data_IF_123140984662
#
_entry.id   IF_123140984662
#
_cell.length_a   1.000
_cell.length_b   1.000
_cell.length_c   1.000
_cell.angle_alpha   90.00
_cell.angle_beta   90.00
_cell.angle_gamma   90.00
#
_symmetry.space_group_name_H-M   'P 1'
#
loop_
_entity.id
_entity.type
_entity.pdbx_description
1 polymer ?
#
# COMPACT_ATOMS: atom_id res chain seq x y z
N UNK A 1 -21.47 21.25 10.60
CA UNK A 1 -21.44 19.69 10.70
C UNK A 1 -20.21 18.90 10.31
N UNK A 2 -19.09 19.62 9.69
CA UNK A 2 -17.97 18.89 9.15
C UNK A 2 -16.80 18.83 9.86
N UNK A 3 -16.82 19.67 10.85
CA UNK A 3 -15.94 19.27 12.23
C UNK A 3 -15.36 18.39 12.96
N UNK A 4 -16.74 17.58 12.94
CA UNK A 4 -16.71 16.09 14.01
C UNK A 4 -16.16 15.15 13.30
N UNK A 5 -16.47 14.62 12.08
CA UNK A 5 -15.51 13.47 11.29
C UNK A 5 -14.21 13.16 11.61
N UNK A 6 -13.38 14.95 11.21
CA UNK A 6 -11.89 14.74 11.26
C UNK A 6 -11.09 14.41 12.99
N UNK A 7 -11.86 15.19 13.60
CA UNK A 7 -11.17 14.37 14.95
C UNK A 7 -11.42 13.35 15.08
N UNK A 8 -12.94 12.38 14.92
CA UNK A 8 -12.96 11.04 15.26
C UNK A 8 -12.26 9.70 14.43
N UNK A 9 -11.56 10.54 12.57
CA UNK A 9 -11.02 9.67 11.90
C UNK A 9 -9.38 9.85 12.45
N UNK A 10 -8.73 10.70 12.56
CA UNK A 10 -7.68 10.88 13.56
C UNK A 10 -7.80 10.12 14.79
N UNK A 11 -8.30 10.34 15.83
CA UNK A 11 -7.83 8.73 16.54
C UNK A 11 -8.55 7.61 16.16
N UNK A 12 -9.38 7.09 15.41
CA UNK A 12 -8.89 5.88 15.60
C UNK A 12 -7.81 5.50 14.68
N UNK A 13 -7.47 6.25 13.60
CA UNK A 13 -6.18 6.10 12.89
C UNK A 13 -5.23 5.71 14.29
N UNK A 14 -5.25 6.68 15.32
CA UNK A 14 -3.92 6.26 16.51
C UNK A 14 -3.82 4.98 17.32
N UNK A 15 -5.99 4.72 17.57
CA UNK A 15 -6.09 3.23 17.99
C UNK A 15 -5.73 2.54 17.07
N UNK A 16 -5.69 2.42 16.09
CA UNK A 16 -5.49 1.29 14.84
C UNK A 16 -4.18 1.09 14.79
N UNK A 17 -3.00 1.82 14.72
CA UNK A 17 -1.81 2.03 14.70
C UNK A 17 -0.95 1.57 15.95
N UNK A 18 -1.90 1.90 17.22
CA UNK A 18 -1.10 1.02 18.83
C UNK A 18 -2.08 0.02 18.56
N UNK A 19 -2.88 -0.65 18.17
CA UNK A 19 -2.95 -1.84 18.19
C UNK A 19 -2.02 -3.02 17.17
N UNK A 20 -1.99 -2.42 16.08
CA UNK A 20 -0.84 -2.59 15.34
C UNK A 20 0.67 -3.26 16.03
N UNK A 21 0.65 -2.19 16.79
CA UNK A 21 1.79 -2.14 17.50
C UNK A 21 1.62 -3.31 18.78
N UNK A 22 0.63 -3.45 18.91
CA UNK A 22 0.46 -4.56 20.23
C UNK A 22 -0.04 -5.96 19.24
N UNK A 23 -0.32 -5.84 18.10
CA UNK A 23 -0.79 -6.91 17.59
C UNK A 23 0.92 -7.56 16.88
N UNK A 24 2.18 -6.72 16.66
CA UNK A 24 3.74 -7.30 16.34
C UNK A 24 4.21 -8.09 17.57
N UNK A 25 3.68 -7.50 18.38
CA UNK A 25 4.47 -8.57 19.81
C UNK A 25 3.82 -9.27 20.16
N UNK A 26 2.68 -9.73 19.63
CA UNK A 26 1.69 -11.18 20.01
C UNK A 26 2.50 -12.69 19.32
N UNK A 27 2.26 -13.80 20.36
CA UNK A 27 2.97 -14.72 19.69
C UNK A 27 2.26 -15.48 18.40
N UNK A 28 1.35 -14.29 18.33
CA UNK A 28 0.46 -15.31 16.55
C UNK A 28 1.11 -14.48 15.58
N UNK A 29 2.21 -13.37 15.63
CA UNK A 29 2.34 -12.49 14.85
C UNK A 29 3.15 -13.00 13.66
N UNK A 30 4.25 -13.69 13.59
CA UNK A 30 5.22 -14.47 13.19
C UNK A 30 4.49 -15.15 11.88
N UNK A 31 3.60 -16.42 12.51
CA UNK A 31 2.47 -17.03 11.52
C UNK A 31 1.49 -16.67 11.04
N UNK A 32 1.12 -15.23 11.70
CA UNK A 32 -0.11 -14.82 10.99
C UNK A 32 1.05 -13.63 9.49
N UNK A 33 1.89 -12.89 10.07
CA UNK A 33 2.60 -12.53 8.48
C UNK A 33 3.34 -13.14 7.87
N UNK A 34 3.73 -14.11 8.21
CA UNK A 34 4.28 -15.71 7.09
C UNK A 34 3.04 -15.72 6.37
N UNK A 35 1.66 -15.59 6.54
CA UNK A 35 0.57 -16.16 5.78
C UNK A 35 0.40 -15.22 5.01
N UNK A 36 0.60 -13.79 5.39
CA UNK A 36 -0.07 -12.71 4.48
C UNK A 36 1.64 -12.72 3.00
N UNK A 37 2.37 -13.14 3.91
CA UNK A 37 3.79 -12.98 2.48
C UNK A 37 3.34 -14.00 1.60
N UNK A 38 3.37 -15.04 2.14
CA UNK A 38 2.52 -16.31 1.50
C UNK A 38 1.61 -15.93 0.27
N UNK A 39 0.54 -14.95 0.70
CA UNK A 39 -0.64 -14.35 0.01
C UNK A 39 -0.14 -13.55 -1.05
N UNK A 40 1.21 -13.11 -0.59
CA UNK A 40 2.12 -11.82 -1.60
C UNK A 40 2.36 -13.37 -3.11
N UNK A 41 3.44 -13.93 -2.35
CA UNK A 41 3.72 -15.07 -3.62
C UNK A 41 2.50 -15.26 -4.56
N UNK A 42 1.69 -16.14 -4.12
CA UNK A 42 0.02 -16.12 -4.78
C UNK A 42 -0.12 -14.98 -5.62
N UNK A 43 -0.07 -14.32 -5.13
CA UNK A 43 -0.97 -13.11 -6.36
C UNK A 43 0.55 -12.94 -6.96
N UNK A 44 1.68 -12.99 -7.08
CA UNK A 44 2.71 -12.53 -7.92
C UNK A 44 2.79 -13.93 -9.04
N UNK A 45 2.83 -14.74 -8.45
CA UNK A 45 2.38 -16.19 -9.26
C UNK A 45 1.26 -16.51 -10.22
N UNK A 46 0.05 -15.87 -9.71
CA UNK A 46 -1.32 -16.11 -10.70
C UNK A 46 -1.89 -14.59 -10.98
N UNK A 47 -1.45 -13.49 -10.42
CA UNK A 47 -2.24 -12.06 -11.15
C UNK A 47 -0.83 -11.48 -12.07
N UNK A 48 -0.12 -11.33 -11.16
CA UNK A 48 1.01 -10.84 -11.82
C UNK A 48 1.67 -11.27 -13.30
N UNK A 49 1.23 -11.95 -13.99
CA UNK A 49 1.62 -12.92 -15.01
C UNK A 49 2.37 -11.61 -16.57
N UNK A 50 1.32 -10.46 -16.04
CA UNK A 50 1.51 -9.76 -17.18
C UNK A 50 1.97 -8.51 -16.44
N UNK A 51 2.46 -8.08 -15.30
CA UNK A 51 3.01 -7.17 -14.69
C UNK A 51 4.50 -7.28 -14.86
N UNK A 52 5.23 -5.98 -15.28
CA UNK A 52 6.51 -5.87 -15.71
C UNK A 52 7.03 -4.63 -14.64
N UNK A 53 6.21 -3.78 -13.60
CA UNK A 53 6.18 -3.21 -13.07
C UNK A 53 6.05 -2.94 -11.76
N UNK A 54 6.21 -2.80 -10.42
CA UNK A 54 5.76 -3.08 -9.24
C UNK A 54 6.41 -1.60 -8.02
N UNK A 55 5.72 -1.17 -7.72
CA UNK A 55 6.01 -0.09 -7.00
C UNK A 55 5.53 -0.60 -5.58
N UNK A 56 6.03 -0.49 -4.75
CA UNK A 56 5.78 -1.10 -3.31
C UNK A 56 6.01 -0.19 -2.27
N UNK A 57 5.76 -0.24 -0.89
CA UNK A 57 5.68 0.52 0.27
C UNK A 57 7.25 0.30 1.04
N UNK A 58 8.05 1.11 1.88
CA UNK A 58 9.09 0.34 2.57
C UNK A 58 8.09 0.42 3.80
N UNK A 59 8.07 -0.66 4.59
CA UNK A 59 7.64 -0.49 5.88
C UNK A 59 7.96 -0.22 6.87
N UNK A 60 7.05 0.37 7.53
CA UNK A 60 6.55 1.31 8.81
C UNK A 60 5.88 0.89 10.00
N UNK A 61 6.20 1.79 11.18
CA UNK A 61 4.92 0.99 12.06
C UNK A 61 4.51 -0.55 12.26
N UNK A 62 5.36 -1.39 12.13
CA UNK A 62 4.99 -2.95 12.39
C UNK A 62 4.08 -2.93 11.04
N UNK A 63 3.97 -2.26 10.06
CA UNK A 63 3.61 -3.23 8.28
C UNK A 63 4.20 -4.44 7.67
N UNK A 64 3.68 -5.02 7.49
CA UNK A 64 4.20 -6.57 6.78
C UNK A 64 4.77 -6.00 5.97
N UNK A 65 6.38 -7.00 5.50
CA UNK A 65 7.31 -6.17 4.82
C UNK A 65 6.98 -7.57 3.66
N UNK A 66 6.56 -6.81 2.67
CA UNK A 66 6.74 -7.54 1.31
C UNK A 66 7.99 -7.31 0.17
N UNK A 67 8.73 -7.03 0.68
CA UNK A 67 9.80 -6.39 -0.19
C UNK A 67 10.37 -8.03 -0.51
N UNK A 68 10.79 -9.00 0.34
CA UNK A 68 11.13 -10.47 -0.12
C UNK A 68 10.38 -10.88 -1.27
N UNK A 69 9.19 -11.21 -1.16
CA UNK A 69 8.61 -11.70 -1.95
C UNK A 69 8.93 -11.23 -3.54
N UNK A 70 8.70 -9.60 -3.70
CA UNK A 70 8.71 -8.71 -4.49
C UNK A 70 10.41 -8.61 -5.56
N UNK A 71 11.37 -9.12 -4.22
CA UNK A 71 12.80 -8.94 -4.98
C UNK A 71 12.93 -9.89 -5.48
N UNK A 72 12.75 -11.56 -5.09
CA UNK A 72 12.53 -12.53 -5.53
C UNK A 72 11.94 -12.90 -6.99
N UNK A 73 10.12 -11.82 -7.03
CA UNK A 73 9.71 -11.93 -8.26
C UNK A 73 10.75 -10.92 -9.24
N UNK A 74 11.20 -9.87 -8.79
CA UNK A 74 12.06 -8.94 -9.79
C UNK A 74 13.31 -9.70 -10.45
N UNK A 75 13.90 -10.36 -9.27
CA UNK A 75 14.82 -11.21 -10.00
C UNK A 75 15.41 -12.42 -11.01
N UNK A 76 13.67 -12.95 -11.01
CA UNK A 76 13.45 -13.84 -11.57
C UNK A 76 13.01 -13.86 -13.17
N UNK A 77 13.35 -12.18 -13.50
CA UNK A 77 13.23 -11.68 -14.94
C UNK A 77 13.93 -10.72 -15.14
N UNK A 78 14.60 -10.28 -15.71
CA UNK A 78 15.71 -8.99 -15.85
C UNK A 78 14.51 -7.72 -16.38
N UNK A 79 13.29 -8.50 -17.42
CA UNK A 79 12.22 -7.14 -17.61
C UNK A 79 10.99 -6.76 -16.49
N UNK A 80 11.71 -7.02 -14.98
CA UNK A 80 10.64 -6.56 -13.73
C UNK A 80 11.34 -5.50 -12.95
N UNK A 81 10.71 -5.02 -12.83
CA UNK A 81 11.56 -3.59 -12.34
C UNK A 81 10.45 -3.12 -10.72
N UNK A 82 10.87 -3.30 -10.01
CA UNK A 82 10.71 -2.28 -8.36
C UNK A 82 10.68 -0.87 -8.62
N UNK A 83 9.95 -0.26 -7.61
CA UNK A 83 9.91 1.00 -7.54
C UNK A 83 9.47 1.53 -5.76
N UNK A 84 10.33 2.34 -5.39
CA UNK A 84 9.75 3.05 -4.46
C UNK A 84 9.16 4.34 -4.89
N UNK A 85 8.20 4.79 -3.25
CA UNK A 85 7.37 6.00 -3.38
C UNK A 85 8.86 7.19 -2.83
N UNK A 86 8.50 8.42 -3.41
CA UNK A 86 8.98 9.23 -3.45
C UNK A 86 8.00 10.72 -2.76
N UNK A 87 8.13 11.04 -2.01
CA UNK A 87 6.85 12.20 -1.65
C UNK A 87 7.17 13.96 -1.72
N UNK A 88 6.33 14.02 -2.87
CA UNK A 88 6.62 15.33 -3.26
C UNK A 88 6.43 16.58 -2.50
N UNK A 89 6.38 17.49 -2.61
CA UNK A 89 6.30 19.03 -1.53
C UNK A 89 4.49 19.23 -1.90
N UNK A 90 4.10 18.70 -3.37
CA UNK A 90 2.48 19.20 -3.86
C UNK A 90 1.83 17.74 -3.21
N UNK A 91 2.26 16.77 -2.23
CA UNK A 91 1.62 16.23 -1.59
C UNK A 91 1.42 14.73 -2.62
N UNK A 92 2.06 14.45 -3.89
CA UNK A 92 1.71 13.62 -4.94
C UNK A 92 2.97 12.44 -4.47
N UNK A 93 3.20 11.04 -5.10
CA UNK A 93 4.40 10.41 -4.92
C UNK A 93 4.47 10.39 -6.32
N UNK A 94 5.72 9.93 -6.78
CA UNK A 94 7.01 9.62 -8.04
C UNK A 94 7.57 8.36 -7.07
N UNK A 95 7.63 7.59 -8.18
CA UNK A 95 8.04 6.25 -8.21
C UNK A 95 9.39 5.76 -9.06
N UNK A 96 10.21 5.68 -8.01
CA UNK A 96 11.85 5.55 -8.44
C UNK A 96 12.02 3.80 -8.35
N UNK A 97 12.91 3.78 -9.86
CA UNK A 97 13.39 2.41 -9.67
C UNK A 97 14.11 1.98 -8.65
N UNK A 98 14.23 1.11 -8.09
CA UNK A 98 14.82 0.67 -7.10
C UNK A 98 15.39 -0.91 -6.72
N UNK A 99 16.25 -1.01 -6.56
CA UNK A 99 17.04 -1.93 -6.25
C UNK A 99 17.83 -2.41 -5.02
N UNK A 100 18.03 -3.67 -3.98
CA UNK A 100 17.96 -3.91 -2.91
C UNK A 100 19.39 -3.71 -3.05
N UNK A 101 19.88 -2.68 -2.17
CA UNK A 101 21.28 -2.20 -1.00
C UNK A 101 21.38 -0.79 -1.59
N UNK A 102 19.97 0.19 -2.24
CA UNK A 102 20.19 1.27 -3.08
C UNK A 102 20.21 2.25 -1.52
N UNK A 103 20.98 3.50 -2.05
CA UNK A 103 21.36 4.39 -0.25
C UNK A 103 19.68 5.04 -0.70
N UNK A 104 18.96 4.85 0.49
CA UNK A 104 17.67 6.11 0.92
C UNK A 104 18.04 7.19 1.43
N UNK A 105 17.06 8.00 1.56
CA UNK A 105 17.32 9.37 2.37
C UNK A 105 16.01 9.03 3.50
N UNK A 106 16.18 9.47 4.66
CA UNK A 106 14.40 10.10 5.37
C UNK A 106 13.95 10.81 4.62
N UNK A 107 12.75 10.58 4.46
CA UNK A 107 11.48 11.79 4.02
C UNK A 107 11.12 12.63 4.90
N UNK A 108 10.58 13.96 5.43
CA UNK A 108 9.98 14.70 6.27
C UNK A 108 8.85 13.42 7.04
N UNK A 109 8.72 12.43 6.77
CA UNK A 109 8.07 11.72 7.67
C UNK A 109 8.92 10.47 8.53
N UNK A 110 10.13 10.36 8.31
CA UNK A 110 10.93 9.46 8.17
C UNK A 110 10.62 8.29 7.89
N UNK A 111 10.37 8.05 6.65
CA UNK A 111 9.93 7.16 6.12
C UNK A 111 11.60 6.72 5.11
N UNK A 112 12.08 6.08 4.64
CA UNK A 112 12.74 5.63 3.79
C UNK A 112 12.53 5.71 2.28
N UNK A 113 12.99 6.99 1.72
CA UNK A 113 12.67 7.36 0.02
C UNK A 113 14.10 7.25 -0.90
N UNK A 114 14.05 6.94 -1.75
CA UNK A 114 14.32 7.42 -3.42
C UNK A 114 15.31 8.80 -2.92
N UNK A 115 16.55 8.38 -3.37
CA UNK A 115 17.18 9.97 -3.60
C UNK A 115 17.10 10.75 -4.79
N UNK A 116 16.12 11.91 -5.47
CA UNK A 116 15.58 12.52 -6.79
C UNK A 116 16.51 12.70 -7.73
N UNK A 117 17.35 13.44 -6.70
CA UNK A 117 18.98 13.97 -7.51
C UNK A 117 19.86 12.91 -7.81
N UNK A 118 19.70 11.71 -7.62
CA UNK A 118 20.41 10.56 -8.15
C UNK A 118 20.39 10.07 -9.64
N UNK A 119 20.57 10.98 -10.93
CA UNK A 119 19.78 10.69 -12.17
C UNK A 119 19.78 9.53 -12.62
N UNK A 120 20.85 8.52 -11.84
CA UNK A 120 20.68 7.03 -12.16
C UNK A 120 19.86 6.07 -12.13
N UNK A 121 18.33 6.67 -11.60
CA UNK A 121 17.05 5.42 -11.19
C UNK A 121 16.43 6.67 -12.22
N UNK A 122 15.47 5.88 -13.01
CA UNK A 122 14.38 6.55 -14.16
C UNK A 122 13.18 6.53 -13.16
N UNK A 123 12.47 7.49 -12.79
CA UNK A 123 10.85 7.59 -13.28
C UNK A 123 10.09 6.43 -13.43
N UNK A 124 9.15 5.53 -12.70
CA UNK A 124 8.56 4.64 -13.10
C UNK A 124 6.90 4.65 -13.00
N UNK A 125 5.99 4.47 -14.02
CA UNK A 125 4.88 3.99 -14.09
C UNK A 125 4.86 3.05 -13.72
N UNK A 126 4.41 2.89 -12.48
CA UNK A 126 4.14 1.01 -12.38
C UNK A 126 2.69 0.20 -12.81
N UNK A 127 2.57 -0.92 -13.25
CA UNK A 127 1.44 -1.97 -13.84
C UNK A 127 0.75 -1.91 -12.82
N UNK A 128 1.28 -2.03 -11.26
CA UNK A 128 0.49 -2.39 -10.06
C UNK A 128 1.46 -1.84 -8.98
N UNK A 129 0.57 -1.35 -7.75
CA UNK A 129 0.90 -0.49 -6.76
C UNK A 129 0.20 -1.50 -5.13
N UNK A 130 1.37 -1.90 -3.94
CA UNK A 130 1.04 -2.51 -3.32
C UNK A 130 0.88 -1.12 -2.23
N UNK A 131 0.16 -1.16 -1.35
CA UNK A 131 -0.44 0.13 -0.72
C UNK A 131 -0.48 -0.46 0.88
N UNK A 132 -0.08 0.11 1.91
CA UNK A 132 -0.05 0.08 3.43
C UNK A 132 -1.14 0.46 3.67
N UNK A 133 -2.12 -0.13 4.39
CA UNK A 133 -3.22 0.21 4.96
C UNK A 133 -3.22 0.43 6.77
N UNK A 134 -3.63 1.50 7.35
CA UNK A 134 -3.78 1.62 8.53
C UNK A 134 -5.00 0.39 8.94
N UNK A 135 -6.23 1.02 8.19
CA UNK A 135 -7.47 -0.02 8.42
C UNK A 135 -7.92 0.10 7.13
N UNK A 136 -9.13 -1.02 6.88
CA UNK A 136 -9.79 -0.67 5.47
C UNK A 136 -11.18 -1.31 5.96
N UNK A 137 -11.75 -0.82 4.67
CA UNK A 137 -13.46 -1.57 4.71
C UNK A 137 -13.42 -2.07 2.98
N UNK A 138 -14.34 -2.45 3.10
CA UNK A 138 -15.56 -3.16 1.65
C UNK A 138 -16.30 -2.79 1.65
N UNK A 139 -16.99 -2.05 0.78
CA UNK A 139 -18.36 -2.12 0.19
C UNK A 139 -18.39 -2.60 -1.15
N UNK A 140 -19.70 -2.70 -1.30
CA UNK A 140 -20.56 -3.94 -2.87
C UNK A 140 -21.06 -2.21 -3.78
N UNK A 141 -21.00 -2.16 -5.12
CA UNK A 141 -21.04 -1.33 -6.15
C UNK A 141 -21.79 -1.65 -7.20
N UNK A 142 -22.77 -1.84 -7.57
CA UNK A 142 -23.44 -2.56 -9.04
C UNK A 142 -22.55 -4.10 -8.92
N UNK A 143 -22.67 -4.89 -7.53
CA UNK A 143 -22.51 -6.39 -7.82
C UNK A 143 -21.00 -6.52 -8.17
N UNK A 144 -20.24 -5.27 -7.63
CA UNK A 144 -18.72 -5.38 -7.40
C UNK A 144 -18.42 -4.95 -5.97
N UNK A 145 -17.26 -5.51 -5.78
CA UNK A 145 -16.84 -5.33 -4.16
C UNK A 145 -15.35 -4.68 -4.51
N UNK A 146 -15.43 -3.01 -3.51
CA UNK A 146 -14.66 -2.53 -3.70
C UNK A 146 -13.93 -2.42 -2.09
N UNK A 147 -12.70 -2.12 -2.20
CA UNK A 147 -12.42 -1.59 -1.03
C UNK A 147 -11.69 -0.44 -0.75
N UNK A 148 -11.60 0.12 0.18
CA UNK A 148 -11.31 1.13 0.81
C UNK A 148 -10.04 1.33 1.29
N UNK A 149 -9.46 2.14 1.34
CA UNK A 149 -7.97 2.65 2.42
C UNK A 149 -8.00 3.79 3.25
N UNK A 150 -8.17 3.12 4.56
CA UNK A 150 -7.70 4.31 5.98
C UNK A 150 -6.30 4.28 5.58
N UNK A 151 -5.72 5.44 5.24
CA UNK A 151 -3.85 5.75 5.50
C UNK A 151 -4.15 6.76 6.63
N UNK A 152 -2.76 7.22 6.91
CA UNK A 152 -1.76 7.97 7.41
C UNK A 152 -2.55 9.18 7.73
N UNK A 153 -3.28 9.76 6.57
CA UNK A 153 -4.17 11.30 6.60
C UNK A 153 -3.54 12.16 5.71
N UNK A 154 -1.91 11.82 5.45
CA UNK A 154 -1.31 12.98 4.39
C UNK A 154 -2.01 12.83 2.65
N UNK A 155 -2.98 11.96 2.59
CA UNK A 155 -3.64 11.99 1.02
C UNK A 155 -2.42 12.09 -0.06
N UNK A 156 -1.29 11.10 -0.09
CA UNK A 156 -0.34 11.39 -0.72
C UNK A 156 -1.05 10.00 -1.88
N UNK A 157 -1.32 8.83 -1.52
CA UNK A 157 -1.61 8.14 -2.46
C UNK A 157 -3.43 8.14 -3.05
N UNK A 158 -3.96 8.78 -2.37
CA UNK A 158 -5.04 8.74 -3.28
C UNK A 158 -5.19 10.20 -4.36
N UNK A 159 -4.34 11.23 -3.96
CA UNK A 159 -3.97 12.13 -5.00
C UNK A 159 -3.29 11.46 -6.33
N UNK A 160 -1.94 10.75 -5.84
CA UNK A 160 -1.47 10.24 -6.83
C UNK A 160 -2.68 9.08 -7.71
N UNK A 161 -3.13 8.06 -6.79
CA UNK A 161 -4.06 7.15 -7.83
C UNK A 161 -4.99 8.01 -8.54
N UNK A 162 -5.33 8.98 -8.55
CA UNK A 162 -6.39 9.89 -9.40
C UNK A 162 -5.60 10.14 -10.78
N UNK A 163 -4.30 10.59 -10.35
CA UNK A 163 -3.84 10.92 -11.59
C UNK A 163 -3.31 9.41 -12.17
N UNK A 164 -2.62 8.63 -11.78
CA UNK A 164 -2.30 7.44 -12.37
C UNK A 164 -3.38 6.98 -13.30
N UNK A 165 -4.44 6.49 -12.67
CA UNK A 165 -5.64 5.72 -13.10
C UNK A 165 -6.27 6.56 -14.69
N UNK A 166 -5.84 8.09 -14.73
CA UNK A 166 -6.18 8.86 -15.85
C UNK A 166 -5.01 8.84 -16.75
N UNK A 167 -3.69 8.01 -16.77
CA UNK A 167 -2.83 7.92 -17.46
C UNK A 167 -2.82 6.29 -17.66
N UNK A 168 -2.73 5.33 -17.07
CA UNK A 168 -3.13 4.11 -16.79
C UNK A 168 -4.52 3.04 -16.45
N UNK A 169 -5.62 3.20 -16.99
CA UNK A 169 -6.37 2.60 -16.56
C UNK A 169 -6.51 0.42 -16.23
N UNK A 170 -5.69 0.55 -16.76
CA UNK A 170 -5.11 -0.61 -16.32
C UNK A 170 -4.33 -1.06 -15.09
N UNK A 171 -3.91 0.30 -14.38
CA UNK A 171 -3.34 0.64 -12.91
C UNK A 171 -4.17 -0.91 -12.18
N UNK A 172 -3.30 -2.14 -11.66
CA UNK A 172 -3.18 -2.28 -10.22
C UNK A 172 -3.37 -2.18 -9.28
N UNK A 173 -3.94 -1.74 -7.94
CA UNK A 173 -3.69 -1.09 -7.20
C UNK A 173 -4.23 -2.28 -5.53
N UNK A 174 -3.44 -2.92 -5.06
CA UNK A 174 -3.94 -3.58 -3.92
C UNK A 174 -3.24 -3.02 -2.76
N UNK A 175 -4.54 -3.46 -1.86
CA UNK A 175 -4.14 -3.09 -0.23
C UNK A 175 -3.27 -4.17 0.39
N UNK A 176 -2.36 -3.63 1.45
CA UNK A 176 -2.31 -4.72 2.62
C UNK A 176 -2.37 -4.87 3.77
N UNK A 177 -2.91 -5.27 4.15
CA UNK A 177 -3.45 -5.41 5.68
C UNK A 177 -3.88 -6.61 6.02
N UNK A 178 -4.23 -6.37 7.68
CA UNK A 178 -4.40 -7.62 8.66
C UNK A 178 -6.14 -7.68 8.45
N UNK A 179 -6.44 -8.40 8.27
CA UNK A 179 -7.86 -9.47 8.78
C UNK A 179 -8.84 -8.20 9.88
N UNK A 180 -8.04 -8.07 10.81
CA UNK A 180 -8.46 -7.34 12.18
C UNK A 180 -8.67 -5.81 12.02
N UNK A 181 -7.67 -5.51 10.70
CA UNK A 181 -8.01 -3.67 10.67
C UNK A 181 -9.26 -3.58 9.44
N UNK A 182 -10.40 -4.49 9.28
CA UNK A 182 -11.64 -4.28 8.56
C UNK A 182 -12.64 -3.43 9.60
N UNK A 183 -12.72 -2.30 9.28
CA UNK A 183 -14.16 -1.46 9.34
C UNK A 183 -15.17 -1.78 8.98
N UNK A 184 -16.06 -1.22 9.64
CA UNK A 184 -17.63 -1.02 9.46
C UNK A 184 -17.77 0.42 9.21
N UNK A 185 -19.16 0.63 8.16
CA UNK A 185 -19.58 1.65 8.16
C UNK A 185 -19.95 2.80 9.77
N UNK A 186 -19.57 2.01 10.22
CA UNK A 186 -20.11 2.78 11.50
C UNK A 186 -19.12 3.37 12.61
N UNK A 187 -17.50 3.00 11.83
CA UNK A 187 -16.14 3.28 12.24
C UNK A 187 -15.91 3.86 11.34
N UNK A 188 -15.79 3.91 9.74
CA UNK A 188 -15.30 4.80 8.89
C UNK A 188 -16.60 4.92 7.75
N UNK A 189 -16.29 5.91 7.42
CA UNK A 189 -16.95 6.14 5.95
C UNK A 189 -16.03 6.75 5.12
N UNK A 190 -15.98 6.63 3.81
CA UNK A 190 -15.09 6.78 2.83
C UNK A 190 -15.33 8.58 2.32
N UNK A 191 -14.24 9.19 1.88
CA UNK A 191 -14.81 10.53 1.65
C UNK A 191 -15.07 10.42 -0.43
N UNK A 192 -15.37 11.96 -0.80
CA UNK A 192 -15.34 11.99 -2.35
C UNK A 192 -14.03 11.96 -2.85
N UNK A 193 -12.95 11.99 -2.71
CA UNK A 193 -11.50 12.07 -2.69
C UNK A 193 -10.91 10.67 -2.37
N UNK A 194 -11.60 10.32 -1.92
CA UNK A 194 -10.46 8.33 -1.51
C UNK A 194 -10.55 7.93 -2.53
N UNK A 195 -9.65 6.92 -3.44
CA UNK A 195 -9.54 6.36 -4.12
C UNK A 195 -9.69 4.65 -3.96
N UNK A 196 -10.53 3.80 -4.81
CA UNK A 196 -10.64 2.64 -4.16
C UNK A 196 -9.55 2.12 -4.44
N UNK A 197 -9.11 0.57 -4.20
CA UNK A 197 -8.47 -0.27 -4.52
C UNK A 197 -8.76 -1.23 -5.16
N UNK A 198 -8.19 -1.99 -6.07
CA UNK A 198 -8.78 -3.32 -7.30
C UNK A 198 -8.92 -4.56 -6.37
N UNK A 199 -7.96 -4.96 -5.15
CA UNK A 199 -8.21 -6.18 -4.43
C UNK A 199 -7.32 -5.64 -3.15
N UNK A 200 -7.83 -6.32 -2.08
CA UNK A 200 -7.55 -6.20 -0.76
C UNK A 200 -6.18 -7.59 -0.44
N UNK A 201 -5.31 -7.76 0.22
CA UNK A 201 -4.82 -8.86 0.59
C UNK A 201 -4.28 -8.83 2.34
N UNK A 202 -4.84 -9.97 2.35
CA UNK A 202 -4.81 -10.14 3.96
C UNK A 202 -4.06 -11.32 4.17
N UNK A 203 -3.86 -11.98 5.61
CA UNK A 203 -3.47 -13.36 6.17
C UNK A 203 -4.64 -14.16 5.75
N UNK A 204 -5.71 -13.99 4.96
CA UNK A 204 -6.76 -15.26 5.01
C UNK A 204 -6.63 -15.00 3.27
N UNK A 205 -5.93 -13.89 2.31
CA UNK A 205 -5.59 -14.30 1.34
C UNK A 205 -6.45 -13.05 0.33
N UNK A 206 -6.29 -13.40 -0.81
CA UNK A 206 -6.53 -12.18 -1.75
C UNK A 206 -8.13 -11.81 -2.09
N UNK A 207 -8.52 -11.22 -1.34
CA UNK A 207 -10.24 -10.71 -1.26
C UNK A 207 -9.99 -9.52 -2.76
N UNK A 208 -11.37 -9.66 -3.45
CA UNK A 208 -11.60 -9.20 -4.89
C UNK A 208 -12.93 -8.45 -5.29
#
# INVERSE_FOLDING_TARGET
MLVMHSNSTKTLRQELLKQRKEFATGRSFAQINERLIHGVHEFLRNEAKLIRSIALYWPIQDEPDIRPPLLNWAGDDEGRRLALPYARPDKHLEFYEWHDGDSLIPSQHGVPEPIPSNQSRPIINPDCIFIPCVGWSRSFVDGKSLYWRLGYGGGYFDRTLSLLRKKNPKLVCVGIGFDWQELDDAQWSTQTHDEPLDMLLTESGLLR
#
